data_IF_674729693491
#
_entry.id   IF_674729693491
#
_cell.length_a   1.000
_cell.length_b   1.000
_cell.length_c   1.000
_cell.angle_alpha   90.00
_cell.angle_beta   90.00
_cell.angle_gamma   90.00
#
_symmetry.space_group_name_H-M   'P 1'
#
loop_
_entity.id
_entity.type
_entity.pdbx_description
1 polymer ?
#
# COMPACT_ATOMS: atom_id res chain seq x y z
N UNK A 1 15.43 -14.98 18.15
CA UNK A 1 16.46 -14.67 17.32
C UNK A 1 15.68 -13.62 15.84
N UNK A 2 16.01 -12.41 15.89
CA UNK A 2 15.90 -11.38 15.23
C UNK A 2 17.02 -11.98 14.61
N UNK A 3 16.23 -12.39 12.90
CA UNK A 3 18.07 -12.50 12.11
C UNK A 3 18.30 -11.26 11.60
N UNK A 4 19.32 -10.94 12.05
CA UNK A 4 20.24 -9.87 11.41
C UNK A 4 20.08 -9.79 9.90
N UNK A 5 19.92 -9.16 9.16
CA UNK A 5 19.96 -8.88 8.24
C UNK A 5 21.28 -8.88 7.32
N UNK A 6 21.54 -9.91 6.41
CA UNK A 6 22.93 -10.24 5.67
C UNK A 6 23.67 -8.99 5.18
N UNK A 7 24.40 -8.64 5.21
CA UNK A 7 25.75 -7.28 4.42
C UNK A 7 24.95 -6.99 2.95
N UNK A 8 25.04 -8.47 2.17
CA UNK A 8 23.80 -8.77 0.86
C UNK A 8 22.57 -8.02 0.86
N UNK A 9 21.82 -8.53 1.58
CA UNK A 9 20.20 -7.55 2.02
C UNK A 9 20.31 -6.46 2.42
N UNK A 10 21.53 -5.99 2.74
CA UNK A 10 21.59 -4.22 3.38
C UNK A 10 21.92 -3.50 2.06
N UNK A 11 22.90 -3.97 1.46
CA UNK A 11 23.61 -3.32 0.06
C UNK A 11 22.10 -3.42 -1.02
N UNK A 12 21.07 -4.41 -0.79
CA UNK A 12 20.30 -4.51 -1.73
C UNK A 12 19.15 -3.35 -1.14
N UNK A 13 18.79 -3.61 -0.02
CA UNK A 13 18.28 -2.50 0.33
C UNK A 13 18.68 -0.72 0.34
N UNK A 14 19.82 -0.86 0.25
CA UNK A 14 20.57 0.61 0.47
C UNK A 14 20.42 1.16 -1.21
N UNK A 15 21.00 0.19 -2.19
CA UNK A 15 20.56 0.51 -3.31
C UNK A 15 19.17 0.87 -3.92
N UNK A 16 18.11 -0.06 -3.46
CA UNK A 16 16.66 0.15 -3.54
C UNK A 16 16.11 1.59 -3.22
N UNK A 17 16.18 1.95 -2.33
CA UNK A 17 15.99 3.30 -1.69
C UNK A 17 16.60 4.53 -2.30
N UNK A 18 17.86 4.23 -2.44
CA UNK A 18 18.66 5.15 -3.74
C UNK A 18 18.23 5.78 -5.08
N UNK A 19 17.67 4.37 -5.45
CA UNK A 19 16.36 4.75 -6.52
C UNK A 19 15.00 5.40 -6.18
N UNK A 20 14.63 4.66 -5.04
CA UNK A 20 13.01 5.55 -4.56
C UNK A 20 13.01 7.10 -4.40
N UNK A 21 14.85 7.39 -3.67
CA UNK A 21 14.73 8.93 -3.83
C UNK A 21 15.18 9.92 -4.32
N UNK A 22 15.95 9.18 -5.86
CA UNK A 22 16.45 10.03 -7.05
C UNK A 22 15.16 9.98 -7.78
N UNK A 23 13.95 8.96 -7.66
CA UNK A 23 12.56 8.74 -8.45
C UNK A 23 12.07 10.01 -8.04
N UNK A 24 11.34 9.73 -6.37
CA UNK A 24 10.67 10.72 -6.19
C UNK A 24 10.88 11.84 -5.98
N UNK A 25 12.36 12.35 -5.89
CA UNK A 25 13.37 13.45 -5.83
C UNK A 25 12.55 14.58 -7.23
N UNK A 26 13.27 13.54 -7.93
CA UNK A 26 13.07 14.10 -9.92
C UNK A 26 11.53 14.39 -10.02
N UNK A 27 10.22 13.38 -9.38
CA UNK A 27 9.01 13.70 -9.95
C UNK A 27 8.46 14.62 -9.00
N UNK A 28 8.85 14.89 -7.93
CA UNK A 28 8.50 15.86 -6.46
C UNK A 28 8.74 17.60 -7.26
N UNK A 29 9.57 17.30 -8.36
CA UNK A 29 10.28 18.95 -8.47
C UNK A 29 9.70 18.96 -10.35
N UNK A 30 9.63 18.00 -11.29
CA UNK A 30 9.49 18.22 -12.15
C UNK A 30 7.95 17.88 -13.24
N UNK A 31 7.51 16.80 -12.17
CA UNK A 31 6.26 16.20 -12.49
C UNK A 31 6.21 14.66 -12.88
N UNK A 32 5.41 14.17 -12.99
CA UNK A 32 5.55 12.48 -13.09
C UNK A 32 5.78 12.27 -14.34
N UNK A 33 4.88 12.80 -15.65
CA UNK A 33 5.36 12.39 -17.19
C UNK A 33 6.80 12.91 -17.59
N UNK A 34 7.09 14.30 -17.01
CA UNK A 34 8.18 14.44 -17.65
C UNK A 34 9.56 14.26 -16.71
N UNK A 35 9.53 13.35 -16.05
CA UNK A 35 10.72 12.65 -15.34
C UNK A 35 10.88 11.26 -15.95
N UNK A 36 12.10 10.82 -16.37
CA UNK A 36 12.55 9.42 -17.54
C UNK A 36 13.29 8.82 -16.68
N UNK A 37 12.99 6.77 -16.65
CA UNK A 37 14.01 6.12 -16.36
C UNK A 37 15.56 6.75 -16.27
N UNK A 38 16.03 6.95 -17.24
CA UNK A 38 17.39 7.33 -17.49
C UNK A 38 17.64 8.27 -16.75
N UNK A 39 16.97 9.53 -16.89
CA UNK A 39 17.11 10.25 -15.45
C UNK A 39 17.68 10.06 -14.07
N UNK A 40 16.44 9.04 -14.05
CA UNK A 40 16.38 8.72 -12.46
C UNK A 40 17.48 7.67 -12.26
N UNK A 41 17.86 7.18 -13.23
CA UNK A 41 19.75 6.26 -13.29
C UNK A 41 20.60 7.06 -13.60
N UNK A 42 20.60 8.05 -13.92
CA UNK A 42 21.89 9.07 -13.65
C UNK A 42 21.85 9.36 -12.34
N UNK A 43 20.58 10.09 -12.07
CA UNK A 43 20.67 10.90 -10.67
C UNK A 43 21.05 9.75 -9.46
N UNK A 44 20.54 8.35 -9.72
CA UNK A 44 20.77 7.58 -8.55
C UNK A 44 23.00 6.55 -8.95
N UNK A 45 23.25 7.21 -9.79
CA UNK A 45 24.24 6.75 -10.04
C UNK A 45 24.29 5.09 -10.75
N UNK A 46 23.45 4.63 -11.26
CA UNK A 46 23.19 3.29 -11.75
C UNK A 46 23.01 2.87 -13.39
N UNK A 47 23.19 1.89 -13.73
CA UNK A 47 22.73 1.55 -14.98
C UNK A 47 21.58 1.21 -15.30
N UNK A 48 20.96 1.46 -16.36
CA UNK A 48 19.39 0.71 -16.88
C UNK A 48 19.11 -0.37 -16.27
N UNK A 49 19.98 -1.26 -16.82
CA UNK A 49 20.18 -2.70 -15.91
C UNK A 49 19.93 -2.99 -14.42
N UNK A 50 20.57 -2.16 -13.62
CA UNK A 50 20.36 -2.08 -12.35
C UNK A 50 18.92 -1.63 -11.92
N UNK A 51 18.12 -0.52 -12.42
CA UNK A 51 16.92 -0.28 -12.36
C UNK A 51 16.23 -1.06 -12.32
N UNK A 52 16.23 -2.05 -13.29
CA UNK A 52 15.01 -3.47 -13.62
C UNK A 52 15.43 -4.53 -12.92
N UNK A 53 16.64 -4.51 -12.15
CA UNK A 53 16.55 -5.45 -11.21
C UNK A 53 16.22 -5.23 -9.67
N UNK A 54 15.87 -3.85 -9.93
CA UNK A 54 15.22 -3.59 -8.61
C UNK A 54 13.36 -3.37 -9.14
N UNK A 55 13.01 -2.93 -9.92
CA UNK A 55 11.84 -1.89 -10.57
C UNK A 55 11.05 -2.28 -11.79
N UNK A 56 10.41 -2.73 -12.27
CA UNK A 56 9.71 -3.30 -13.26
C UNK A 56 9.50 -1.74 -13.92
N UNK A 57 9.25 -0.62 -13.55
CA UNK A 57 8.87 0.48 -14.26
C UNK A 57 9.19 1.85 -13.15
N UNK A 58 8.90 3.01 -14.11
CA UNK A 58 9.24 4.67 -13.29
C UNK A 58 7.96 4.38 -12.06
N UNK A 59 6.68 3.81 -12.34
CA UNK A 59 5.97 4.33 -11.41
C UNK A 59 6.30 3.06 -10.57
N UNK A 60 6.78 2.15 -10.05
CA UNK A 60 6.94 1.28 -9.00
C UNK A 60 8.17 1.97 -8.39
N UNK A 61 9.50 2.48 -8.93
CA UNK A 61 10.34 3.48 -8.21
C UNK A 61 9.57 4.57 -7.52
N UNK A 62 8.46 5.22 -7.91
CA UNK A 62 8.18 6.70 -7.82
C UNK A 62 7.37 6.51 -6.78
N UNK A 63 5.78 5.39 -6.91
CA UNK A 63 4.72 5.55 -6.24
C UNK A 63 4.86 4.13 -5.34
N UNK A 64 6.13 4.00 -5.13
CA UNK A 64 6.07 2.47 -4.28
C UNK A 64 6.18 1.31 -5.36
N UNK A 65 6.52 -0.06 -4.86
CA UNK A 65 6.22 -0.98 -5.67
C UNK A 65 5.21 -1.34 -5.47
N UNK A 66 4.32 -1.40 -6.87
CA UNK A 66 2.51 -2.38 -6.82
C UNK A 66 2.94 -3.17 -5.67
N UNK A 67 2.24 -3.25 -4.86
CA UNK A 67 2.21 -4.34 -3.41
C UNK A 67 1.99 -5.21 -4.31
N UNK A 68 2.62 -5.96 -3.79
CA UNK A 68 3.08 -7.49 -4.56
C UNK A 68 2.16 -8.33 -4.08
N UNK A 69 1.63 -9.09 -4.97
CA UNK A 69 0.55 -10.21 -4.77
C UNK A 69 0.47 -10.88 -3.24
N UNK A 70 -0.22 -10.77 -2.18
CA UNK A 70 -0.01 -11.30 -1.19
C UNK A 70 0.60 -13.19 -1.16
N UNK A 71 1.20 -12.87 -0.72
CA UNK A 71 2.27 -14.25 -1.13
C UNK A 71 1.49 -15.47 -0.20
N UNK A 72 1.83 -16.67 -0.59
CA UNK A 72 1.15 -17.82 -0.51
C UNK A 72 0.53 -18.12 1.42
N UNK A 73 2.03 -17.67 1.95
CA UNK A 73 2.13 -17.40 3.30
C UNK A 73 0.78 -16.47 4.08
N UNK A 74 0.59 -15.63 3.35
CA UNK A 74 -0.14 -14.14 3.60
C UNK A 74 -1.88 -14.41 3.61
N UNK A 75 -1.62 -15.58 2.41
CA UNK A 75 -3.35 -16.07 1.73
C UNK A 75 -3.75 -16.82 3.28
N UNK A 76 -3.08 -17.61 3.19
CA UNK A 76 -2.90 -19.08 3.89
C UNK A 76 -3.39 -18.60 5.52
N UNK A 77 -2.19 -17.50 6.23
CA UNK A 77 -2.68 -17.48 6.96
C UNK A 77 -4.14 -16.45 7.08
N UNK A 78 -4.36 -15.34 6.08
CA UNK A 78 -5.72 -14.83 6.18
C UNK A 78 -7.63 -15.74 6.04
N UNK A 79 -6.83 -16.85 5.19
CA UNK A 79 -7.78 -17.93 5.07
C UNK A 79 -7.85 -19.18 6.46
N UNK A 80 -7.00 -19.09 7.15
CA UNK A 80 -6.76 -19.85 8.36
C UNK A 80 -6.86 -19.17 9.36
N UNK A 81 -6.85 -18.39 10.20
CA UNK A 81 -6.59 -17.49 11.22
C UNK A 81 -7.84 -17.09 11.54
N UNK A 82 -8.20 -18.05 13.47
CA UNK A 82 -9.28 -17.58 13.66
C UNK A 82 -9.73 -16.45 14.37
N UNK A 83 -10.69 -15.85 14.01
CA UNK A 83 -11.15 -14.40 14.19
C UNK A 83 -12.65 -14.09 14.32
N UNK A 84 -12.86 -13.47 15.20
CA UNK A 84 -14.28 -12.82 15.22
C UNK A 84 -14.64 -11.50 14.42
N UNK A 85 -13.67 -10.87 13.86
CA UNK A 85 -13.69 -9.72 13.35
C UNK A 85 -12.69 -9.89 11.76
N UNK A 86 -13.63 -9.51 10.85
CA UNK A 86 -13.00 -9.78 9.37
C UNK A 86 -12.28 -8.58 9.22
N UNK A 87 -12.20 -7.72 9.82
CA UNK A 87 -12.53 -6.35 9.17
C UNK A 87 -10.89 -6.05 9.70
N UNK A 88 -10.78 -6.26 11.18
CA UNK A 88 -9.37 -6.10 11.64
C UNK A 88 -8.19 -7.10 11.04
N UNK A 89 -8.85 -8.26 10.78
CA UNK A 89 -8.13 -9.66 10.05
C UNK A 89 -7.47 -8.61 8.63
N UNK A 90 -8.30 -8.01 8.08
CA UNK A 90 -7.88 -7.57 6.85
C UNK A 90 -6.98 -6.86 7.41
N UNK A 91 -7.45 -5.68 8.23
CA UNK A 91 -6.22 -4.46 8.75
C UNK A 91 -5.01 -4.78 8.85
N UNK A 92 -4.79 -6.14 9.85
CA UNK A 92 -3.58 -6.93 10.04
C UNK A 92 -2.93 -7.18 9.06
N UNK A 93 -3.37 -8.03 7.86
CA UNK A 93 -2.78 -8.49 6.49
C UNK A 93 -2.19 -7.32 5.95
N UNK A 94 -2.69 -6.51 5.72
CA UNK A 94 -2.69 -5.04 4.75
C UNK A 94 -1.30 -4.63 5.63
N UNK A 95 -1.32 -3.91 7.12
CA UNK A 95 -0.34 -3.76 7.77
C UNK A 95 1.09 -4.60 7.74
N UNK A 96 0.87 -6.03 7.53
CA UNK A 96 2.01 -6.82 7.70
C UNK A 96 2.39 -6.84 6.38
N UNK A 97 1.64 -6.60 5.32
CA UNK A 97 2.28 -6.27 3.71
C UNK A 97 3.20 -5.25 3.39
N UNK A 98 2.46 -4.16 3.75
CA UNK A 98 2.88 -2.83 3.96
C UNK A 98 4.07 -2.19 5.00
N UNK A 99 4.68 -3.78 5.64
CA UNK A 99 6.08 -3.16 6.61
C UNK A 99 6.82 -2.82 5.45
N UNK A 100 7.83 -2.00 5.93
CA UNK A 100 8.96 -1.21 5.27
C UNK A 100 8.98 -0.75 4.06
N UNK A 101 7.36 -0.39 3.72
CA UNK A 101 6.94 0.07 1.66
C UNK A 101 7.14 1.81 2.41
N UNK A 102 7.04 2.00 3.73
CA UNK A 102 6.94 3.82 3.84
C UNK A 102 7.89 3.81 5.21
N UNK A 103 9.23 3.29 5.44
CA UNK A 103 10.03 3.39 6.36
C UNK A 103 11.04 4.63 6.19
N UNK A 104 10.94 4.70 5.03
CA UNK A 104 11.85 6.95 4.76
C UNK A 104 10.65 7.29 4.71
N UNK A 105 10.91 8.08 5.59
CA UNK A 105 9.73 9.28 5.88
C UNK A 105 9.87 10.06 4.72
N UNK A 106 11.07 10.88 4.34
CA UNK A 106 10.91 12.00 3.28
C UNK A 106 10.90 11.26 2.06
N UNK A 107 10.82 10.14 1.71
CA UNK A 107 10.27 9.19 0.66
C UNK A 107 8.70 9.51 0.37
N UNK A 108 7.92 8.85 1.82
CA UNK A 108 6.74 9.22 1.90
C UNK A 108 6.37 10.80 1.78
N UNK A 109 6.97 11.22 2.30
CA UNK A 109 6.43 12.74 1.98
C UNK A 109 6.11 13.22 0.46
N UNK A 110 7.14 12.84 0.29
CA UNK A 110 7.27 13.09 -1.60
C UNK A 110 6.06 12.43 -2.23
N UNK A 111 5.70 10.93 -1.77
CA UNK A 111 5.23 10.17 -2.59
C UNK A 111 3.09 10.91 -1.67
N UNK A 112 3.42 11.68 -1.10
CA UNK A 112 2.18 12.14 -0.43
C UNK A 112 1.90 13.36 -1.74
N UNK A 113 2.78 14.22 -1.36
CA UNK A 113 2.50 15.02 -2.59
C UNK A 113 2.59 15.04 -4.20
N UNK A 114 3.42 13.75 -4.84
CA UNK A 114 3.33 13.67 -6.10
C UNK A 114 1.70 13.35 -5.63
N UNK A 115 0.87 12.23 -4.98
CA UNK A 115 -0.25 11.98 -4.94
C UNK A 115 -1.49 13.08 -5.69
N UNK A 116 -0.73 14.16 -5.50
CA UNK A 116 -1.70 15.24 -6.49
C UNK A 116 -1.44 15.53 -7.83
N UNK A 117 -0.87 14.88 -8.28
CA UNK A 117 0.36 15.04 -10.00
C UNK A 117 -1.09 13.90 -10.90
N UNK A 118 -1.78 14.01 -11.59
CA UNK A 118 -2.55 14.20 -12.85
C UNK A 118 -2.46 12.50 -12.88
N UNK A 119 -1.36 12.60 -13.68
CA UNK A 119 -0.29 11.52 -14.00
C UNK A 119 0.32 10.20 -13.10
N UNK A 120 0.51 10.92 -12.14
CA UNK A 120 0.83 9.94 -10.86
C UNK A 120 -0.27 9.01 -10.14
N UNK A 121 -1.90 10.16 -10.00
CA UNK A 121 -2.71 9.60 -9.89
C UNK A 121 -3.65 8.85 -10.61
N UNK A 122 -3.86 8.85 -12.06
CA UNK A 122 -3.94 7.62 -12.70
C UNK A 122 -3.21 6.22 -12.40
N UNK A 123 -1.99 6.37 -12.36
CA UNK A 123 -0.84 5.12 -12.43
C UNK A 123 -1.63 4.92 -11.00
N UNK A 124 -2.02 5.71 -10.08
CA UNK A 124 -1.92 5.38 -7.79
C UNK A 124 -3.45 4.67 -8.07
N UNK A 125 -4.45 4.86 -9.03
CA UNK A 125 -5.52 4.75 -8.94
C UNK A 125 -6.00 3.32 -9.57
N UNK A 126 -4.94 3.07 -10.76
CA UNK A 126 -4.73 1.24 -11.21
C UNK A 126 -4.54 0.36 -10.32
N UNK A 127 -3.05 0.65 -9.65
CA UNK A 127 -2.42 -0.35 -9.04
C UNK A 127 -3.44 -0.60 -7.27
N UNK A 128 -4.28 0.86 -6.68
CA UNK A 128 -4.37 0.73 -5.50
C UNK A 128 -5.91 0.17 -5.91
N UNK A 129 -6.48 0.14 -7.22
CA UNK A 129 -8.20 -0.92 -7.45
C UNK A 129 -7.65 -2.37 -7.73
N UNK A 130 -6.26 -2.38 -7.81
CA UNK A 130 -5.74 -3.95 -8.49
C UNK A 130 -5.87 -4.69 -7.04
N UNK A 131 -5.30 -3.70 -5.89
CA UNK A 131 -4.97 -4.44 -4.57
C UNK A 131 -6.16 -4.36 -4.12
N UNK A 132 -7.45 -3.57 -3.85
CA UNK A 132 -8.06 -3.45 -3.41
C UNK A 132 -9.26 -4.23 -4.01
N UNK A 133 -9.48 -5.27 -5.57
CA UNK A 133 -9.82 -6.59 -5.92
C UNK A 133 -9.47 -7.43 -5.41
N UNK A 134 -7.96 -7.88 -5.37
CA UNK A 134 -7.40 -9.03 -4.36
C UNK A 134 -7.64 -9.00 -2.91
N UNK A 135 -7.93 -7.78 -1.94
CA UNK A 135 -8.63 -7.86 -0.74
C UNK A 135 -9.91 -8.04 -1.02
N UNK A 136 -10.68 -7.84 -1.74
CA UNK A 136 -11.97 -7.99 -1.15
C UNK A 136 -12.37 -9.90 -2.10
N UNK A 137 -11.99 -10.38 -2.85
CA UNK A 137 -11.51 -11.67 -3.15
C UNK A 137 -11.66 -12.35 -2.19
N UNK A 138 -10.29 -12.49 -1.64
CA UNK A 138 -9.58 -12.70 -0.39
C UNK A 138 -10.77 -13.03 1.06
N UNK A 139 -11.80 -11.73 1.26
CA UNK A 139 -12.68 -11.64 2.12
C UNK A 139 -13.71 -12.47 1.61
N UNK A 140 -14.21 -12.42 0.52
CA UNK A 140 -15.07 -13.30 -0.13
C UNK A 140 -14.92 -14.71 0.20
N UNK A 141 -13.86 -15.04 0.03
CA UNK A 141 -13.81 -16.73 -0.39
C UNK A 141 -13.30 -17.16 1.39
N UNK A 142 -13.17 -15.70 1.97
CA UNK A 142 -13.05 -16.26 3.76
C UNK A 142 -14.55 -16.22 4.18
N UNK A 143 -15.74 -15.30 4.02
CA UNK A 143 -16.82 -15.43 4.21
C UNK A 143 -17.95 -16.82 3.55
N UNK A 144 -17.36 -17.30 2.53
CA UNK A 144 -17.91 -18.48 1.87
C UNK A 144 -17.27 -19.85 2.88
N UNK A 145 -16.31 -19.62 2.95
CA UNK A 145 -15.79 -20.68 4.01
C UNK A 145 -16.63 -20.70 5.26
N UNK A 146 -16.62 -19.35 5.70
CA UNK A 146 -16.98 -19.36 7.06
C UNK A 146 -18.24 -18.47 7.13
N UNK A 147 -19.51 -18.34 6.48
CA UNK A 147 -20.55 -17.86 6.77
C UNK A 147 -21.12 -17.00 8.10
N UNK A 148 -20.74 -17.88 9.29
CA UNK A 148 -20.61 -17.46 10.54
C UNK A 148 -19.75 -15.67 11.23
N UNK A 149 -18.99 -15.43 10.14
CA UNK A 149 -18.25 -14.20 9.91
C UNK A 149 -18.85 -12.84 9.41
N UNK A 150 -19.69 -13.29 8.48
CA UNK A 150 -21.00 -12.15 8.27
C UNK A 150 -21.51 -11.39 9.17
N UNK A 151 -20.93 -9.78 8.85
CA UNK A 151 -21.88 -8.62 9.40
C UNK A 151 -23.39 -8.43 9.30
N UNK A 152 -23.81 -9.31 7.79
CA UNK A 152 -24.75 -8.92 7.42
C UNK A 152 -25.05 -9.79 6.41
N UNK A 153 -25.72 -11.43 7.34
CA UNK A 153 -26.30 -12.62 6.27
C UNK A 153 -27.29 -12.67 5.43
N UNK A 154 -27.86 -11.48 5.10
CA UNK A 154 -28.99 -11.19 4.22
C UNK A 154 -28.55 -10.78 2.54
N UNK A 155 -26.88 -10.33 2.57
CA UNK A 155 -26.29 -9.87 1.63
C UNK A 155 -25.49 -11.11 1.02
N UNK A 156 -25.19 -10.77 0.01
CA UNK A 156 -24.28 -11.41 -0.62
C UNK A 156 -22.72 -11.61 -0.34
N UNK A 157 -21.71 -12.47 0.15
CA UNK A 157 -20.74 -12.31 0.41
C UNK A 157 -19.34 -11.17 -0.50
N UNK A 158 -20.02 -11.64 -1.48
CA UNK A 158 -19.07 -10.79 -2.88
C UNK A 158 -19.30 -9.42 -2.40
N UNK A 159 -20.96 -8.91 -1.87
CA UNK A 159 -21.02 -7.19 -1.68
C UNK A 159 -20.62 -6.75 -0.24
N UNK A 160 -20.46 -7.83 0.72
CA UNK A 160 -19.58 -7.52 1.93
C UNK A 160 -18.26 -7.34 2.05
N UNK A 161 -17.56 -8.15 1.38
CA UNK A 161 -16.53 -7.83 0.63
C UNK A 161 -15.98 -6.99 0.54
N UNK A 162 -16.85 -6.52 -0.80
CA UNK A 162 -16.94 -4.83 -1.30
C UNK A 162 -16.34 -3.88 -0.75
N UNK A 163 -17.62 -3.95 0.76
CA UNK A 163 -18.00 -3.06 1.97
C UNK A 163 -16.64 -2.62 2.69
N UNK A 164 -16.27 -4.09 3.13
CA UNK A 164 -15.01 -4.22 3.70
C UNK A 164 -13.72 -3.53 3.33
N UNK A 165 -13.95 -4.17 2.26
CA UNK A 165 -12.31 -3.74 1.47
C UNK A 165 -12.10 -2.24 0.83
N UNK A 166 -13.62 -1.28 0.43
CA UNK A 166 -13.90 0.19 0.58
C UNK A 166 -13.22 0.24 1.66
N UNK A 167 -13.91 0.09 2.88
CA UNK A 167 -13.35 0.76 4.34
C UNK A 167 -11.64 0.62 4.11
N UNK A 168 -11.14 -0.78 4.17
CA UNK A 168 -9.48 -0.93 4.29
C UNK A 168 -8.49 0.20 3.13
N UNK A 169 -9.31 0.12 2.34
CA UNK A 169 -8.87 1.33 0.81
C UNK A 169 -8.81 2.76 0.84
N UNK A 170 -10.00 3.23 1.67
CA UNK A 170 -10.38 4.46 1.98
C UNK A 170 -9.20 4.94 3.07
N UNK A 171 -9.45 4.19 4.07
CA UNK A 171 -7.90 4.30 5.44
C UNK A 171 -6.81 4.20 4.48
N UNK A 172 -6.66 3.07 3.83
CA UNK A 172 -5.06 2.90 3.08
C UNK A 172 -4.72 4.59 2.52
N UNK A 173 -5.90 4.96 1.41
CA UNK A 173 -5.75 6.23 0.46
C UNK A 173 -5.47 7.10 1.75
N UNK A 174 -6.43 7.88 2.76
CA UNK A 174 -5.95 8.78 3.83
C UNK A 174 -4.60 8.42 4.44
N UNK A 175 -4.02 7.61 5.05
CA UNK A 175 -2.90 7.05 5.31
C UNK A 175 -2.01 7.35 4.63
N UNK A 176 -1.61 7.17 3.20
CA UNK A 176 -1.03 7.26 2.37
C UNK A 176 -1.05 8.69 1.62
N UNK A 177 -2.11 9.39 1.48
CA UNK A 177 -1.77 10.23 0.91
C UNK A 177 -2.68 11.89 1.29
N UNK A 178 -3.69 11.69 2.13
CA UNK A 178 -4.47 12.51 2.31
C UNK A 178 -3.22 14.11 3.10
N UNK A 179 -3.35 15.36 2.69
CA UNK A 179 -2.65 16.37 3.18
C UNK A 179 -2.59 16.47 4.66
N UNK A 180 -3.49 15.90 5.60
CA UNK A 180 -3.41 16.38 6.94
C UNK A 180 -2.53 15.00 7.62
N UNK A 181 -1.48 14.32 6.78
CA UNK A 181 -0.69 12.88 7.53
C UNK A 181 0.42 13.27 7.79
N UNK A 182 0.74 13.42 8.64
CA UNK A 182 2.35 13.40 8.94
C UNK A 182 3.09 12.10 8.96
N UNK A 183 3.76 12.01 7.60
CA UNK A 183 4.65 10.57 7.14
C UNK A 183 5.52 10.56 8.42
N UNK A 184 5.93 11.20 8.97
CA UNK A 184 6.97 10.42 10.18
C UNK A 184 6.54 10.12 11.47
N UNK A 185 5.04 9.71 11.18
CA UNK A 185 4.18 8.82 12.18
C UNK A 185 4.37 7.47 11.27
N UNK A 186 4.70 6.58 12.18
CA UNK A 186 4.51 4.90 11.43
C UNK A 186 3.43 4.50 10.81
N UNK A 187 3.37 3.78 10.12
CA UNK A 187 2.72 3.37 8.99
C UNK A 187 1.22 2.95 9.22
N UNK A 188 1.46 2.36 10.77
CA UNK A 188 1.10 1.67 11.35
C UNK A 188 -0.08 2.23 12.15
N UNK A 189 0.41 3.37 12.77
CA UNK A 189 -0.53 4.30 13.00
C UNK A 189 -1.47 5.19 12.44
N UNK A 190 -0.72 5.73 11.43
CA UNK A 190 -1.34 6.58 10.34
C UNK A 190 -2.39 5.57 10.06
N UNK A 191 -2.51 4.19 9.80
CA UNK A 191 -3.60 3.32 9.22
C UNK A 191 -4.73 3.42 10.16
N UNK A 192 -4.06 3.29 11.58
CA UNK A 192 -5.52 3.27 12.60
C UNK A 192 -6.10 4.29 12.36
N UNK A 193 -5.17 5.60 12.63
CA UNK A 193 -6.15 6.52 13.00
C UNK A 193 -7.20 7.15 11.29
N UNK A 194 -6.70 6.76 10.32
CA UNK A 194 -7.29 6.46 9.05
C UNK A 194 -8.61 5.91 9.30
N UNK A 195 -8.69 4.37 10.17
CA UNK A 195 -9.70 3.85 9.89
C UNK A 195 -10.77 4.57 11.15
N UNK A 196 -10.17 4.82 12.13
CA UNK A 196 -11.43 5.65 13.07
C UNK A 196 -11.74 6.80 12.61
N UNK A 197 -10.75 7.70 11.86
CA UNK A 197 -11.68 8.47 10.95
C UNK A 197 -13.21 8.05 10.08
N UNK A 198 -12.62 7.57 9.20
CA UNK A 198 -13.74 6.79 8.57
C UNK A 198 -14.65 6.16 9.15
N UNK A 199 -14.46 5.54 10.27
CA UNK A 199 -15.15 5.20 10.69
C UNK A 199 -16.64 5.78 11.96
N UNK A 200 -15.71 7.06 12.42
CA UNK A 200 -16.19 8.02 13.25
C UNK A 200 -16.88 8.77 12.53
N UNK A 201 -17.01 9.43 11.13
CA UNK A 201 -17.71 10.27 10.09
C UNK A 201 -18.59 9.63 9.55
N UNK A 202 -18.82 8.13 9.52
CA UNK A 202 -19.88 6.97 8.88
C UNK A 202 -20.91 7.08 10.16
N UNK A 203 -20.89 7.30 11.05
CA UNK A 203 -21.69 7.34 12.51
C UNK A 203 -22.16 8.96 12.17
N UNK A 204 -21.51 9.87 11.63
CA UNK A 204 -22.40 11.07 12.05
C UNK A 204 -23.63 11.40 10.69
N UNK A 205 -23.16 10.70 9.50
CA UNK A 205 -23.83 10.69 8.46
C UNK A 205 -25.61 10.20 8.63
N UNK A 206 -26.10 11.28 8.45
CA UNK A 206 -28.06 11.49 8.37
C UNK A 206 -28.56 10.65 6.97
N UNK A 207 -29.14 9.49 5.97
CA UNK A 207 -29.48 9.18 5.38
C UNK A 207 -31.74 9.41 5.35
#
# INVERSE_FOLDING_TARGET
>A
MQEEMSLREQKRLETRLRIEDAATSLVDKRGFAATTIEEICEHAAISRRTFFNYFDSKDSAVLGSPSEMFSDNQRTYFLETPTEDLLHLTVELVKTHMRGHHANHEIAERRRRIAGDPDAAAASLSRKRAKSSEIAELIKLRLEKNPELSLYPDVLPETEALLIGAIVREALWIATASPEINCATPFEHRLDDALKLVINFSKGLKW
#
